data_IF_443401116952
#
_entry.id   IF_443401116952
#
_cell.length_a   1.000
_cell.length_b   1.000
_cell.length_c   1.000
_cell.angle_alpha   90.00
_cell.angle_beta   90.00
_cell.angle_gamma   90.00
#
_symmetry.space_group_name_H-M   'P 1'
#
loop_
_entity.id
_entity.type
_entity.pdbx_description
1 polymer ?
#
# COMPACT_ATOMS: atom_id res chain seq x y z
N UNK A 1 17.21 -0.36 9.97
CA UNK A 1 16.22 -1.35 9.07
C UNK A 1 16.68 -1.18 7.42
N UNK A 2 16.75 -1.66 6.72
CA UNK A 2 16.74 -1.20 5.67
C UNK A 2 14.89 -0.72 5.12
N UNK A 3 15.81 0.22 4.23
CA UNK A 3 14.74 0.87 3.28
C UNK A 3 14.64 0.22 1.52
N UNK A 4 12.69 -0.24 0.96
CA UNK A 4 12.97 -0.97 0.05
C UNK A 4 12.99 0.00 -1.16
N UNK A 5 13.41 0.18 -2.22
CA UNK A 5 13.25 0.87 -3.01
C UNK A 5 13.44 0.10 -4.46
N UNK A 6 12.02 0.00 -5.31
CA UNK A 6 12.07 -0.38 -6.14
C UNK A 6 11.31 0.52 -7.66
N UNK A 7 12.10 0.22 -8.51
CA UNK A 7 11.90 1.30 -9.90
C UNK A 7 10.78 0.09 -10.21
N UNK A 8 9.42 1.10 -10.80
CA UNK A 8 8.62 0.82 -11.64
C UNK A 8 8.98 0.14 -12.62
N UNK A 9 7.99 -0.72 -13.29
CA UNK A 9 8.36 -1.08 -15.21
C UNK A 9 6.46 -1.21 -15.33
N UNK A 10 6.76 -1.46 -17.00
CA UNK A 10 5.36 -2.17 -17.52
C UNK A 10 4.37 -2.85 -16.62
N UNK A 11 5.05 -3.48 -15.67
CA UNK A 11 4.14 -4.86 -14.94
C UNK A 11 4.49 -4.65 -13.85
N UNK A 12 5.58 -3.82 -12.98
CA UNK A 12 5.29 -3.91 -11.86
C UNK A 12 5.08 -2.36 -11.17
N UNK A 13 4.91 -2.00 -10.00
CA UNK A 13 4.66 -0.79 -9.27
C UNK A 13 6.03 -0.03 -9.03
N UNK A 14 6.60 0.94 -8.37
CA UNK A 14 7.48 1.84 -8.05
C UNK A 14 7.11 1.64 -6.36
N UNK A 15 8.01 1.16 -5.88
CA UNK A 15 7.83 0.97 -4.29
C UNK A 15 8.92 1.24 -3.82
N UNK A 16 8.57 2.58 -2.35
CA UNK A 16 9.25 2.77 -1.97
C UNK A 16 8.81 2.96 -0.25
N UNK A 17 9.48 1.93 0.89
CA UNK A 17 9.46 1.98 1.74
C UNK A 17 10.67 2.11 2.68
N UNK A 18 10.43 3.31 3.55
CA UNK A 18 11.26 3.85 4.55
C UNK A 18 10.68 3.95 5.57
N UNK A 19 11.71 3.26 6.67
CA UNK A 19 11.51 2.98 7.88
C UNK A 19 11.48 4.17 9.00
N UNK A 20 12.75 5.19 8.44
CA UNK A 20 13.19 6.42 8.76
C UNK A 20 11.73 7.21 9.04
N UNK A 21 11.56 7.89 7.93
CA UNK A 21 10.49 8.51 7.90
C UNK A 21 9.00 8.12 8.15
N UNK A 22 9.16 6.75 7.86
CA UNK A 22 7.57 6.32 8.18
C UNK A 22 6.76 6.13 6.81
N UNK A 23 7.54 5.95 5.45
CA UNK A 23 6.38 6.80 4.38
C UNK A 23 6.36 5.67 3.88
N UNK A 24 5.43 5.37 2.90
CA UNK A 24 5.22 3.95 2.06
C UNK A 24 4.41 4.51 0.74
N UNK A 25 5.20 3.89 -0.08
CA UNK A 25 4.71 4.39 -1.20
C UNK A 25 4.59 2.75 -1.98
N UNK A 26 3.71 2.78 -3.10
CA UNK A 26 3.17 1.69 -4.47
C UNK A 26 2.19 2.65 -5.23
N UNK A 27 3.19 2.92 -6.50
CA UNK A 27 2.75 3.92 -7.64
C UNK A 27 2.91 2.64 -9.02
N UNK A 28 2.25 3.11 -9.36
CA UNK A 28 2.34 2.49 -11.09
C UNK A 28 1.01 1.25 -11.58
N UNK A 29 1.87 0.01 -12.22
CA UNK A 29 0.99 -1.00 -12.57
C UNK A 29 1.25 -2.20 -11.83
N UNK A 30 0.34 -2.98 -11.18
CA UNK A 30 0.74 -4.17 -10.38
C UNK A 30 0.39 -5.58 -11.26
N UNK A 31 0.77 -6.12 -12.28
CA UNK A 31 0.11 -6.98 -13.24
C UNK A 31 1.65 -8.03 -13.33
N UNK A 32 1.95 -8.31 -11.60
CA UNK A 32 3.15 -9.24 -12.24
C UNK A 32 3.03 -10.41 -12.66
N UNK A 33 4.32 -10.97 -13.13
CA UNK A 33 3.62 -12.43 -13.52
C UNK A 33 3.55 -13.38 -12.12
N UNK A 34 4.22 -12.99 -11.00
CA UNK A 34 3.95 -14.17 -9.86
C UNK A 34 3.74 -12.97 -8.81
N UNK A 35 2.65 -12.32 -8.71
CA UNK A 35 2.11 -11.24 -7.38
C UNK A 35 2.84 -12.05 -5.86
N UNK A 36 2.40 -13.17 -5.60
CA UNK A 36 2.80 -13.48 -4.06
C UNK A 36 4.47 -14.02 -4.11
N UNK A 37 5.05 -13.95 -5.04
CA UNK A 37 6.26 -13.31 -5.15
C UNK A 37 7.25 -11.95 -5.03
N UNK A 38 6.37 -11.21 -5.81
CA UNK A 38 6.78 -10.06 -6.30
C UNK A 38 6.10 -9.44 -4.45
N UNK A 39 5.54 -9.79 -3.82
CA UNK A 39 4.54 -8.55 -2.96
C UNK A 39 5.48 -9.85 -1.48
N UNK A 40 5.63 -10.94 -1.69
CA UNK A 40 6.18 -11.48 -0.35
C UNK A 40 7.29 -10.50 0.73
N UNK A 41 8.82 -9.64 0.06
CA UNK A 41 9.50 -9.03 0.80
C UNK A 41 8.84 -7.61 1.09
N UNK A 42 7.83 -6.85 0.65
CA UNK A 42 6.64 -5.96 1.60
C UNK A 42 6.02 -6.83 2.42
N UNK A 43 5.62 -7.61 2.18
CA UNK A 43 4.77 -7.93 3.74
C UNK A 43 5.87 -8.73 4.70
N UNK A 44 6.80 -9.32 3.95
CA UNK A 44 8.27 -9.82 5.72
C UNK A 44 8.49 -8.39 5.97
N UNK A 45 8.52 -7.52 4.78
CA UNK A 45 9.49 -5.90 5.72
C UNK A 45 8.35 -4.84 6.87
N UNK A 46 6.94 -5.33 6.29
CA UNK A 46 5.95 -4.30 7.16
C UNK A 46 5.91 -5.80 8.52
N UNK A 47 6.27 -6.72 8.59
CA UNK A 47 6.00 -6.82 9.76
C UNK A 47 6.97 -6.98 10.54
N UNK A 48 8.78 -6.85 10.08
CA UNK A 48 9.72 -6.31 10.96
C UNK A 48 9.39 -4.86 11.24
N UNK A 49 8.71 -3.95 10.20
CA UNK A 49 8.43 -2.56 10.55
C UNK A 49 7.43 -2.06 12.07
N UNK A 50 6.85 -3.56 12.16
CA UNK A 50 5.70 -3.20 13.10
C UNK A 50 6.42 -3.33 14.58
N UNK A 51 7.51 -3.90 14.25
CA UNK A 51 8.28 -3.67 15.37
C UNK A 51 9.00 -2.02 16.12
N UNK A 52 9.39 -1.67 14.84
CA UNK A 52 10.02 -0.15 15.11
C UNK A 52 8.79 0.93 14.64
N UNK A 53 8.03 0.90 14.23
CA UNK A 53 7.15 1.52 13.43
C UNK A 53 7.06 3.39 14.20
N UNK A 54 7.46 4.55 13.16
CA UNK A 54 7.23 5.47 13.70
C UNK A 54 5.37 6.12 14.17
N UNK A 55 6.11 6.88 14.90
CA UNK A 55 4.33 7.15 15.35
C UNK A 55 3.58 7.37 14.57
N UNK A 56 3.38 7.74 13.22
CA UNK A 56 2.89 8.32 12.09
C UNK A 56 2.90 7.03 11.02
N UNK A 57 2.71 6.37 10.27
CA UNK A 57 3.06 6.18 9.20
C UNK A 57 2.34 6.64 7.94
N UNK A 58 2.72 6.98 6.79
CA UNK A 58 1.55 7.85 5.87
C UNK A 58 2.05 6.35 4.78
N UNK A 59 0.96 6.06 4.32
CA UNK A 59 0.92 4.91 2.97
C UNK A 59 0.35 5.96 1.58
N UNK A 60 0.82 5.94 0.74
CA UNK A 60 0.45 6.70 -0.76
C UNK A 60 0.48 5.34 -1.74
N UNK A 61 -0.78 5.45 -2.16
CA UNK A 61 -0.93 4.25 -2.98
C UNK A 61 -1.91 4.43 -4.38
N UNK A 62 -0.65 5.20 -5.37
CA UNK A 62 -1.77 5.24 -6.79
C UNK A 62 -1.09 4.54 -7.78
N UNK A 63 -1.93 3.23 -7.93
CA UNK A 63 -1.88 2.54 -8.58
C UNK A 63 -2.84 3.06 -10.08
N UNK A 64 -2.24 2.43 -11.58
CA UNK A 64 -2.94 2.70 -12.71
C UNK A 64 -4.06 1.69 -13.42
N UNK A 65 -3.85 0.30 -12.65
CA UNK A 65 -4.45 -0.91 -12.43
C UNK A 65 -3.39 -2.05 -11.90
N UNK A 66 -4.10 -2.76 -11.31
CA UNK A 66 -4.13 -3.94 -10.94
C UNK A 66 -4.54 -5.36 -11.42
N UNK A 67 -3.85 -6.92 -11.18
CA UNK A 67 -4.92 -7.82 -11.45
C UNK A 67 -5.67 -8.71 -10.12
N UNK A 68 -6.36 -9.12 -10.74
CA UNK A 68 -6.96 -9.88 -9.32
C UNK A 68 -6.00 -10.89 -8.10
N UNK A 69 -4.94 -10.89 -8.71
CA UNK A 69 -3.81 -11.88 -7.54
C UNK A 69 -2.98 -10.34 -7.09
N UNK A 70 -3.23 -9.38 -7.29
CA UNK A 70 -2.08 -8.23 -6.77
C UNK A 70 -3.14 -7.69 -5.96
N UNK A 71 -4.65 -7.85 -6.20
CA UNK A 71 -5.37 -7.24 -5.67
C UNK A 71 -5.77 -7.88 -3.98
N UNK A 72 -5.64 -9.27 -3.76
CA UNK A 72 -5.10 -10.02 -2.56
C UNK A 72 -3.54 -9.75 -1.74
N UNK A 73 -2.72 -9.52 -2.58
CA UNK A 73 -1.54 -9.48 -2.06
C UNK A 73 -1.27 -7.94 -1.40
N UNK A 74 -2.07 -7.04 -2.39
CA UNK A 74 -2.64 -5.67 -1.99
C UNK A 74 -2.76 -5.49 -0.31
N UNK A 75 -4.33 -6.82 -0.48
CA UNK A 75 -4.90 -6.38 1.07
C UNK A 75 -3.92 -7.25 1.80
N UNK A 76 -2.94 -8.12 1.37
CA UNK A 76 -2.05 -8.28 2.54
C UNK A 76 -1.01 -7.66 3.44
N UNK A 77 -0.86 -6.43 2.40
CA UNK A 77 0.53 -5.43 2.99
C UNK A 77 -0.84 -4.43 3.64
N UNK A 78 -1.87 -4.24 3.37
CA UNK A 78 -2.88 -3.52 4.30
C UNK A 78 -3.41 -4.12 5.35
N UNK A 79 -3.28 -5.34 5.78
CA UNK A 79 -3.58 -6.31 6.65
C UNK A 79 -2.10 -6.09 7.66
N UNK A 80 -1.11 -6.06 7.64
CA UNK A 80 0.26 -6.07 8.19
C UNK A 80 0.24 -4.26 8.39
N UNK A 81 -0.18 -3.58 7.81
CA UNK A 81 -0.42 -2.27 8.07
C UNK A 81 -1.32 -2.03 9.20
N UNK A 82 -2.39 -2.65 9.66
CA UNK A 82 -3.52 -2.63 10.63
C UNK A 82 -2.99 -3.06 12.11
N UNK A 83 -1.69 -3.76 11.33
CA UNK A 83 -1.40 -4.33 13.17
C UNK A 83 -0.57 -3.35 13.42
N UNK A 84 0.28 -2.84 12.78
CA UNK A 84 0.94 -1.54 13.23
C UNK A 84 -0.02 -0.44 13.74
N UNK A 85 -1.05 -0.13 13.31
CA UNK A 85 -2.20 0.49 13.75
C UNK A 85 -2.22 0.36 15.14
N UNK A 86 -2.63 -0.94 14.90
CA UNK A 86 -3.06 -1.52 16.66
C UNK A 86 -2.18 -1.04 17.81
N UNK A 87 -1.02 -1.14 17.51
CA UNK A 87 0.09 -0.50 18.87
C UNK A 87 -0.31 0.45 18.91
N UNK A 88 0.48 0.60 20.47
CA UNK A 88 -0.20 1.70 21.21
C UNK A 88 0.69 2.63 20.73
N UNK A 89 0.37 4.08 20.60
CA UNK A 89 1.11 5.44 20.41
C UNK A 89 1.30 5.16 18.95
N UNK A 90 0.81 4.59 17.82
CA UNK A 90 0.68 3.91 16.30
C UNK A 90 -0.39 4.44 15.43
N UNK A 91 -0.01 5.00 14.42
CA UNK A 91 -0.95 5.37 13.68
C UNK A 91 -0.48 5.41 12.23
N UNK A 92 -1.65 4.71 11.73
CA UNK A 92 -0.96 4.22 9.99
C UNK A 92 -2.47 5.17 9.16
N UNK A 93 -2.04 5.89 8.15
CA UNK A 93 -2.57 6.96 7.82
C UNK A 93 -2.71 5.96 5.65
N UNK A 94 -3.73 5.75 4.98
CA UNK A 94 -3.80 4.95 4.04
C UNK A 94 -4.51 6.14 2.71
N UNK A 95 -3.69 6.97 2.03
CA UNK A 95 -4.05 7.31 0.80
C UNK A 95 -4.41 6.59 -0.53
N UNK A 96 -5.60 6.85 -0.96
CA UNK A 96 -5.77 6.05 -1.85
C UNK A 96 -5.95 7.05 -3.28
N UNK A 97 -5.39 7.16 -3.94
CA UNK A 97 -5.26 7.81 -5.00
C UNK A 97 -6.01 7.05 -6.37
N UNK A 98 -7.22 8.04 -6.76
CA UNK A 98 -7.50 7.63 -8.29
C UNK A 98 -7.70 8.50 -9.01
N UNK A 99 -7.93 8.40 -10.37
CA UNK A 99 -8.14 9.72 -11.36
C UNK A 99 -9.77 9.70 -11.56
N UNK A 100 -10.09 10.63 -11.65
CA UNK A 100 -11.74 10.57 -11.52
C UNK A 100 -12.60 10.51 -12.65
N UNK A 101 -11.96 9.71 -13.50
CA UNK A 101 -13.03 9.10 -14.66
C UNK A 101 -12.64 7.50 -14.46
N UNK A 102 -11.76 7.10 -13.44
CA UNK A 102 -11.59 5.71 -12.97
C UNK A 102 -12.74 5.20 -11.50
N UNK A 103 -13.45 4.77 -12.20
CA UNK A 103 -14.34 4.00 -11.31
C UNK A 103 -14.01 3.08 -10.91
N UNK A 104 -13.42 2.07 -11.35
CA UNK A 104 -13.23 0.75 -11.14
C UNK A 104 -11.77 0.79 -9.50
N UNK A 105 -11.17 2.24 -9.99
CA UNK A 105 -10.29 2.44 -9.14
C UNK A 105 -10.83 3.04 -7.50
N UNK A 106 -11.53 3.71 -7.93
CA UNK A 106 -12.87 4.40 -6.91
C UNK A 106 -13.17 2.68 -6.26
N UNK A 107 -13.88 2.26 -6.66
CA UNK A 107 -14.59 0.93 -6.01
C UNK A 107 -13.69 0.50 -5.30
N UNK A 108 -12.74 0.08 -5.89
CA UNK A 108 -11.55 -0.83 -5.53
C UNK A 108 -11.09 -0.50 -3.61
N UNK A 109 -10.98 1.03 -3.78
CA UNK A 109 -10.51 1.99 -2.60
C UNK A 109 -11.73 1.91 -1.65
N UNK A 110 -12.82 1.44 -1.77
CA UNK A 110 -13.92 2.11 -1.07
C UNK A 110 -14.23 0.33 -0.61
N UNK A 111 -13.84 -0.39 -1.30
CA UNK A 111 -13.82 -1.95 -1.01
C UNK A 111 -12.56 -2.20 0.28
N UNK A 112 -11.88 -1.71 -0.05
CA UNK A 112 -10.05 -1.56 1.18
C UNK A 112 -10.67 -0.99 2.10
N UNK A 113 -11.33 0.04 1.83
CA UNK A 113 -12.01 0.94 2.99
C UNK A 113 -12.79 0.13 4.18
N UNK A 114 -13.53 -0.28 3.47
CA UNK A 114 -14.75 -1.05 4.15
C UNK A 114 -14.57 -1.94 5.09
N UNK A 115 -13.48 -3.20 4.35
CA UNK A 115 -12.90 -3.79 5.21
C UNK A 115 -11.48 -3.82 6.63
N UNK A 116 -11.36 -2.55 6.22
CA UNK A 116 -9.94 -2.36 7.04
C UNK A 116 -10.29 -0.90 7.83
N UNK A 117 -9.49 -1.44 9.14
CA UNK A 117 -9.66 -0.49 10.44
C UNK A 117 -8.87 0.61 10.69
N UNK A 118 -8.13 0.87 9.78
CA UNK A 118 -7.09 2.31 9.12
C UNK A 118 -8.23 3.10 9.12
N UNK A 119 -7.39 4.47 9.09
CA UNK A 119 -8.05 5.60 8.04
C UNK A 119 -7.45 5.73 7.14
N UNK A 120 -8.44 5.47 6.14
CA UNK A 120 -8.22 5.68 4.91
C UNK A 120 -9.08 6.85 4.20
N UNK A 121 -8.19 7.14 3.46
CA UNK A 121 -8.50 8.55 2.79
C UNK A 121 -8.34 8.30 0.94
N UNK A 122 -10.07 8.81 0.10
CA UNK A 122 -10.09 8.51 -0.91
C UNK A 122 -9.77 9.72 -1.58
N UNK A 123 -7.98 10.01 -2.36
CA UNK A 123 -8.44 11.27 -3.07
C UNK A 123 -8.33 11.13 -4.46
N UNK A 124 -9.23 11.97 -4.70
CA UNK A 124 -9.10 12.53 -6.37
C UNK A 124 -8.40 12.66 -7.14
N UNK A 125 -7.78 12.52 -8.35
CA UNK A 125 -7.16 13.11 -8.93
C UNK A 125 -7.17 13.42 -10.30
N UNK A 126 -6.98 14.69 -10.62
CA UNK A 126 -7.76 15.55 -12.17
C UNK A 126 -6.82 14.65 -13.15
N UNK A 127 -7.40 13.84 -14.16
CA UNK A 127 -6.91 13.57 -15.62
C UNK A 127 -6.52 14.66 -16.61
#
# INVERSE_FOLDING_TARGET
MDSINIEGTSKTPTVVFNAESGKIEIKGRSIPENSIEFYKPLVDWLDSYAETAKGLTEVNIQLEYFNTSSSKCILDVFKKLENVHKRESKEVIINWYYEEDDEDMLEAGEDYQSILKIPFKMIEIES
#
